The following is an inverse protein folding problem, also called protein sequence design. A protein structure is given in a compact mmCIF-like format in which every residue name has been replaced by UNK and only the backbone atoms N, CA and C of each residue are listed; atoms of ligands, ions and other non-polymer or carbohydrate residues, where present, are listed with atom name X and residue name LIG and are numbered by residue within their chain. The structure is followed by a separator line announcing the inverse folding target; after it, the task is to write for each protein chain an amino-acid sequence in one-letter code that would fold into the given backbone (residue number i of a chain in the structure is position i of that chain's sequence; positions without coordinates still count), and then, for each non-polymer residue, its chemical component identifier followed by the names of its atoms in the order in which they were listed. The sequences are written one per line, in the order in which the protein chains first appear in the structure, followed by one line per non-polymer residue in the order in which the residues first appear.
data_IF_962893578155
#
_entry.id   IF_962893578155
#
_cell.length_a   1.000
_cell.length_b   1.000
_cell.length_c   1.000
_cell.angle_alpha   90.00
_cell.angle_beta   90.00
_cell.angle_gamma   90.00
#
_symmetry.space_group_name_H-M   'P 1'
#
loop_
_entity.id
_entity.type
_entity.pdbx_description
1 polymer ?
#
# COMPACT_ATOMS: atom_id res chain seq x y z
N UNK A 1 9.92 0.95 -1.73
CA UNK A 1 11.18 0.89 -1.31
C UNK A 1 12.44 1.88 -1.40
N UNK A 2 12.99 2.29 -2.22
CA UNK A 2 13.53 3.20 -2.73
C UNK A 2 13.73 4.16 -1.76
N UNK A 3 12.44 4.79 -1.69
CA UNK A 3 12.50 6.31 -0.78
C UNK A 3 12.66 5.80 0.55
N UNK A 4 12.41 4.77 1.09
CA UNK A 4 12.85 4.06 2.75
C UNK A 4 14.31 4.00 2.77
N UNK A 5 14.95 3.04 1.69
CA UNK A 5 16.30 3.35 1.79
C UNK A 5 17.44 4.83 2.18
N UNK A 6 16.72 5.95 1.21
CA UNK A 6 17.42 6.98 1.20
C UNK A 6 17.30 7.35 2.55
N UNK A 7 16.29 7.27 3.23
CA UNK A 7 15.80 8.20 4.43
C UNK A 7 16.70 7.45 5.62
N UNK A 8 16.43 5.61 5.41
CA UNK A 8 17.25 5.16 6.97
C UNK A 8 18.49 5.04 6.85
N UNK A 9 18.91 5.19 5.44
CA UNK A 9 20.35 4.91 5.75
C UNK A 9 21.31 6.33 5.29
N UNK A 10 21.85 6.74 6.36
CA UNK A 10 22.42 7.78 6.14
C UNK A 10 23.62 8.12 4.93
N UNK A 11 23.73 7.32 4.49
CA UNK A 11 24.56 7.25 3.27
C UNK A 11 24.33 8.39 2.22
N UNK A 12 25.13 9.23 2.50
CA UNK A 12 25.37 10.50 1.24
C UNK A 12 25.23 9.62 0.03
N UNK A 13 23.89 9.06 -0.76
CA UNK A 13 24.08 8.31 -1.99
C UNK A 13 23.69 9.81 -3.31
N UNK A 14 24.78 9.06 -3.92
CA UNK A 14 25.13 10.58 -4.80
C UNK A 14 23.67 10.12 -5.52
N UNK A 15 23.18 10.82 -5.95
CA UNK A 15 21.42 10.98 -6.46
C UNK A 15 21.72 9.83 -8.12
N UNK A 16 22.60 9.80 -8.24
CA UNK A 16 23.15 8.67 -9.68
C UNK A 16 22.77 7.59 -9.10
N UNK A 17 23.76 7.49 -7.75
CA UNK A 17 23.79 5.80 -7.49
C UNK A 17 22.18 5.21 -7.32
N UNK A 18 21.48 6.59 -6.56
CA UNK A 18 20.18 5.67 -6.27
C UNK A 18 19.22 5.53 -7.89
N UNK A 19 19.59 6.67 -8.34
CA UNK A 19 18.26 6.38 -9.86
C UNK A 19 18.86 4.85 -10.75
N UNK A 20 20.85 4.45 -10.69
CA UNK A 20 20.63 3.14 -10.92
C UNK A 20 20.31 2.32 -10.51
N UNK A 21 20.28 2.39 -8.76
CA UNK A 21 19.97 1.09 -8.04
C UNK A 21 18.11 1.12 -7.83
N UNK A 22 17.11 2.09 -8.47
CA UNK A 22 15.85 2.39 -8.43
C UNK A 22 15.81 1.22 -9.99
N UNK A 23 16.40 1.47 -11.13
CA UNK A 23 16.39 1.08 -12.42
C UNK A 23 16.77 -0.11 -12.32
N UNK A 24 17.85 -0.75 -11.91
CA UNK A 24 18.11 -2.28 -11.49
C UNK A 24 17.25 -2.69 -10.66
N UNK A 25 16.54 -2.20 -9.55
CA UNK A 25 15.74 -2.89 -9.22
C UNK A 25 13.76 -3.18 -9.87
N UNK A 26 13.24 -2.15 -10.66
CA UNK A 26 12.26 -1.97 -11.82
C UNK A 26 13.14 -3.04 -12.81
N UNK A 27 14.01 -3.47 -13.18
CA UNK A 27 14.57 -4.42 -14.30
C UNK A 27 14.07 -5.47 -13.52
N UNK A 28 15.07 -5.97 -12.85
CA UNK A 28 14.64 -7.31 -11.93
C UNK A 28 12.96 -7.59 -11.67
N UNK A 29 12.32 -6.64 -11.14
CA UNK A 29 10.90 -6.48 -10.62
C UNK A 29 10.20 -7.17 -12.17
N UNK A 30 10.27 -6.24 -13.27
CA UNK A 30 10.08 -6.70 -14.78
C UNK A 30 10.23 -7.99 -15.07
N UNK A 31 11.48 -8.46 -14.97
CA UNK A 31 12.10 -9.85 -15.46
C UNK A 31 11.19 -10.73 -14.66
N UNK A 32 11.36 -10.78 -12.92
CA UNK A 32 10.92 -11.52 -12.30
C UNK A 32 9.05 -11.77 -12.41
N UNK A 33 8.43 -10.41 -12.51
CA UNK A 33 6.55 -10.35 -13.66
C UNK A 33 6.96 -11.29 -14.55
N UNK A 34 7.72 -10.61 -16.11
CA UNK A 34 7.54 -11.14 -17.04
C UNK A 34 7.69 -12.59 -17.33
N UNK A 35 8.35 -13.32 -16.33
CA UNK A 35 8.73 -15.18 -16.21
C UNK A 35 7.02 -15.82 -15.63
N UNK A 36 6.55 -14.91 -14.69
CA UNK A 36 5.18 -15.14 -14.28
C UNK A 36 3.96 -15.52 -15.12
N UNK A 37 4.07 -15.25 -16.27
CA UNK A 37 2.88 -15.13 -17.44
C UNK A 37 2.32 -16.74 -17.36
N UNK A 38 3.17 -17.59 -17.15
CA UNK A 38 2.49 -18.98 -17.24
C UNK A 38 1.69 -19.59 -16.41
N UNK A 39 1.62 -19.19 -15.00
CA UNK A 39 0.51 -19.63 -13.94
C UNK A 39 -0.49 -18.53 -13.47
N UNK A 40 -1.06 -17.53 -14.43
CA UNK A 40 -2.15 -16.72 -14.34
C UNK A 40 -3.33 -17.71 -14.93
N UNK A 41 -3.77 -18.59 -14.06
CA UNK A 41 -5.36 -18.62 -14.38
C UNK A 41 -5.95 -17.43 -14.26
N UNK A 42 -6.61 -16.68 -15.55
CA UNK A 42 -7.42 -15.81 -14.93
C UNK A 42 -8.97 -16.29 -14.15
N UNK A 43 -8.49 -15.65 -12.69
CA UNK A 43 -9.85 -15.62 -12.00
C UNK A 43 -10.31 -14.63 -13.11
N UNK A 44 -12.09 -14.78 -13.36
CA UNK A 44 -12.74 -13.92 -14.15
C UNK A 44 -12.54 -12.56 -12.69
N UNK A 45 -12.24 -11.80 -12.76
CA UNK A 45 -12.46 -10.55 -11.42
C UNK A 45 -13.47 -9.62 -11.95
N UNK A 46 -14.82 -9.97 -12.21
CA UNK A 46 -15.83 -9.22 -12.22
C UNK A 46 -15.60 -7.80 -11.63
N UNK A 47 -14.90 -7.08 -12.58
CA UNK A 47 -14.34 -5.67 -12.21
C UNK A 47 -15.52 -4.81 -11.50
N UNK A 48 -15.33 -4.76 -10.54
CA UNK A 48 -15.98 -3.94 -9.47
C UNK A 48 -16.37 -2.66 -9.98
N UNK A 49 -17.89 -2.97 -10.63
CA UNK A 49 -18.18 -0.95 -11.28
C UNK A 49 -18.19 -0.25 -10.36
N UNK A 50 -16.68 0.83 -10.53
CA UNK A 50 -16.07 1.91 -9.19
C UNK A 50 -17.18 2.58 -8.77
N UNK A 51 -18.18 3.00 -9.59
CA UNK A 51 -19.62 3.89 -9.43
C UNK A 51 -20.60 3.45 -8.39
N UNK A 52 -20.28 2.73 -7.67
CA UNK A 52 -21.47 2.31 -6.05
C UNK A 52 -20.79 2.13 -5.37
N UNK A 53 -19.23 1.77 -4.58
CA UNK A 53 -18.78 1.70 -3.38
C UNK A 53 -17.81 2.50 -2.80
N UNK A 54 -18.06 2.96 -2.49
CA UNK A 54 -16.58 4.20 -1.46
C UNK A 54 -15.81 3.02 -1.15
N UNK A 55 -14.44 3.21 -1.45
CA UNK A 55 -13.16 2.48 -1.78
C UNK A 55 -12.40 2.76 -0.62
N UNK A 56 -11.65 1.98 0.09
CA UNK A 56 -10.65 1.99 1.49
C UNK A 56 -9.56 1.09 0.69
N UNK A 57 -8.41 1.91 1.29
CA UNK A 57 -7.25 1.65 0.77
C UNK A 57 -6.62 1.83 2.43
N UNK A 58 -5.74 1.08 2.62
CA UNK A 58 -4.81 0.63 3.77
C UNK A 58 -3.41 -0.13 2.89
N UNK A 59 -2.32 0.81 3.89
CA UNK A 59 -1.08 0.00 3.89
C UNK A 59 -0.58 0.21 5.31
N UNK A 60 1.01 -0.54 5.21
CA UNK A 60 2.14 0.33 6.36
C UNK A 60 3.66 0.18 5.94
N UNK A 61 4.26 0.78 6.53
CA UNK A 61 5.22 1.52 6.48
C UNK A 61 6.11 0.70 7.44
N UNK A 62 7.01 -0.30 7.79
CA UNK A 62 7.78 -0.22 8.77
C UNK A 62 8.91 0.46 8.64
N UNK A 63 9.56 0.57 9.66
CA UNK A 63 11.31 0.80 10.08
C UNK A 63 11.83 -0.18 11.11
N UNK A 64 13.12 0.37 11.75
CA UNK A 64 13.32 -0.31 13.00
C UNK A 64 13.25 0.73 14.49
N UNK A 65 12.49 1.21 13.96
CA UNK A 65 11.91 2.25 15.40
C UNK A 65 10.85 2.23 15.48
N UNK A 66 10.03 2.30 14.37
CA UNK A 66 8.30 2.78 14.26
C UNK A 66 7.98 2.03 12.81
N UNK A 67 6.39 1.99 13.41
CA UNK A 67 5.70 1.67 11.81
C UNK A 67 4.65 2.64 12.15
N UNK A 68 4.29 2.74 10.47
CA UNK A 68 3.18 3.54 10.22
C UNK A 68 2.02 2.85 9.38
N UNK A 69 0.95 3.06 10.12
CA UNK A 69 -0.40 2.20 9.12
C UNK A 69 -0.98 3.69 8.46
N UNK A 70 -1.23 3.78 7.67
CA UNK A 70 -2.47 4.52 6.36
C UNK A 70 -3.34 4.06 5.86
N UNK A 71 -4.54 4.74 6.11
CA UNK A 71 -6.01 4.44 5.01
C UNK A 71 -6.12 5.51 4.69
N UNK A 72 -7.03 5.47 3.61
CA UNK A 72 -7.27 6.06 2.53
C UNK A 72 -8.79 5.37 2.20
N UNK A 73 -9.49 6.76 2.59
CA UNK A 73 -11.26 6.60 1.90
C UNK A 73 -11.22 7.69 0.52
N UNK A 74 -12.35 6.82 -0.13
CA UNK A 74 -12.70 7.87 -1.74
C UNK A 74 -13.31 7.41 -1.87
N UNK A 75 -14.00 8.32 -2.54
CA UNK A 75 -15.74 8.88 -2.97
C UNK A 75 -15.78 8.26 -4.55
N UNK A 76 -17.11 7.50 -4.74
CA UNK A 76 -17.24 7.06 -6.16
C UNK A 76 -16.69 7.70 -7.00
N UNK A 77 -16.30 9.02 -7.38
CA UNK A 77 -15.36 9.80 -8.30
C UNK A 77 -14.22 9.53 -8.26
N UNK A 78 -13.48 8.95 -7.25
CA UNK A 78 -11.99 8.76 -7.04
C UNK A 78 -11.75 9.74 -6.15
N UNK A 79 -12.12 11.20 -5.97
CA UNK A 79 -11.92 11.82 -4.75
C UNK A 79 -11.00 11.04 -3.26
N UNK A 80 -10.04 12.48 -2.65
CA UNK A 80 -10.15 11.25 -1.60
C UNK A 80 -11.10 12.26 -0.33
N UNK A 81 -12.17 11.41 0.31
CA UNK A 81 -12.35 11.70 1.62
C UNK A 81 -11.95 11.88 2.82
N UNK A 82 -11.39 11.04 3.11
CA UNK A 82 -10.55 11.07 4.45
C UNK A 82 -9.36 10.09 4.26
N UNK A 83 -8.50 10.64 5.23
CA UNK A 83 -7.33 9.73 5.37
C UNK A 83 -6.52 10.02 6.64
N UNK A 84 -6.49 8.56 7.30
CA UNK A 84 -5.92 8.77 8.43
C UNK A 84 -4.41 8.14 8.54
N UNK A 85 -3.59 8.35 9.55
CA UNK A 85 -2.30 7.56 9.76
C UNK A 85 -2.33 7.04 11.36
N UNK A 86 -1.62 6.03 11.48
CA UNK A 86 -1.06 5.93 13.05
C UNK A 86 -0.03 5.62 12.93
N UNK A 87 0.79 5.83 14.22
CA UNK A 87 1.64 5.34 14.46
C UNK A 87 1.93 4.54 15.50
N UNK A 88 2.74 3.06 15.39
CA UNK A 88 3.43 2.60 16.33
C UNK A 88 4.42 2.19 16.45
N UNK A 89 4.64 0.77 17.07
CA UNK A 89 5.97 0.59 17.74
C UNK A 89 6.78 -0.24 16.53
N UNK A 90 7.93 -0.01 16.23
CA UNK A 90 8.44 -1.32 15.32
C UNK A 90 7.39 -2.56 15.44
N UNK A 91 7.01 -3.03 14.04
CA UNK A 91 5.90 -4.47 14.26
C UNK A 91 7.04 -5.46 12.94
N UNK A 92 6.49 -6.39 13.18
CA UNK A 92 6.42 -7.46 11.70
C UNK A 92 5.44 -6.88 10.78
N UNK A 93 5.99 -6.65 9.08
CA UNK A 93 5.35 -6.61 8.38
C UNK A 93 3.58 -6.86 8.07
N UNK A 94 3.83 -8.06 8.26
CA UNK A 94 2.50 -9.02 8.33
C UNK A 94 1.48 -8.48 9.40
N UNK A 95 2.09 -8.86 10.40
CA UNK A 95 1.30 -7.91 11.68
C UNK A 95 0.60 -6.70 11.87
N UNK A 96 1.65 -5.86 11.11
CA UNK A 96 1.55 -3.96 10.30
C UNK A 96 0.53 -3.75 9.35
N UNK A 97 0.03 -5.23 8.31
CA UNK A 97 -0.81 -5.06 7.59
C UNK A 97 -1.58 -5.25 7.97
N UNK A 98 -2.47 -6.32 9.23
CA UNK A 98 -3.68 -6.65 10.00
C UNK A 98 -3.61 -5.21 10.81
N UNK A 99 -2.82 -4.69 11.14
CA UNK A 99 -3.37 -3.62 12.09
C UNK A 99 -4.02 -2.47 11.23
N UNK A 100 -3.25 -2.20 10.12
CA UNK A 100 -3.33 -1.15 9.19
C UNK A 100 -4.97 -1.58 8.32
N UNK A 101 -5.40 -2.75 8.21
CA UNK A 101 -6.70 -2.97 8.17
C UNK A 101 -7.53 -3.09 8.79
N UNK A 102 -7.21 -3.26 10.23
CA UNK A 102 -7.82 -2.92 11.22
C UNK A 102 -8.51 -1.09 12.07
N UNK A 103 -6.94 -1.16 11.64
CA UNK A 103 -7.39 0.67 11.82
C UNK A 103 -8.37 1.30 10.62
N UNK A 104 -8.43 0.93 9.34
CA UNK A 104 -9.13 0.98 8.36
C UNK A 104 -10.57 0.88 8.90
N UNK A 105 -10.77 -0.89 9.20
CA UNK A 105 -12.34 -0.96 9.73
C UNK A 105 -12.63 -0.33 10.91
N UNK A 106 -11.47 0.30 11.41
CA UNK A 106 -12.58 0.99 12.89
C UNK A 106 -12.75 2.16 12.23
N UNK A 107 -12.19 3.15 11.47
CA UNK A 107 -12.59 4.40 11.20
C UNK A 107 -13.52 4.49 10.40
N UNK A 108 -13.75 3.63 9.38
CA UNK A 108 -14.87 3.63 8.29
C UNK A 108 -16.11 3.36 9.55
N UNK A 109 -16.25 2.12 10.07
CA UNK A 109 -17.54 1.66 11.02
C UNK A 109 -18.15 3.00 11.68
N UNK A 110 -17.51 4.35 11.93
CA UNK A 110 -17.92 5.46 12.21
C UNK A 110 -19.34 5.98 11.43
N UNK A 111 -18.67 5.98 9.97
CA UNK A 111 -18.86 6.77 8.79
C UNK A 111 -20.19 6.15 8.29
N UNK A 112 -20.95 5.25 8.94
CA UNK A 112 -22.25 4.63 8.57
C UNK A 112 -22.58 4.36 6.71
N UNK A 113 -21.45 4.18 5.91
CA UNK A 113 -21.56 3.67 5.03
C UNK A 113 -22.06 2.51 4.79
N UNK A 114 -22.99 2.60 3.53
CA UNK A 114 -24.17 1.53 2.75
C UNK A 114 -23.30 0.81 2.24
N UNK A 115 -22.27 0.97 1.21
CA UNK A 115 -21.36 0.53 0.90
C UNK A 115 -20.13 0.52 0.60
N UNK A 116 -19.20 -0.25 0.96
CA UNK A 116 -17.32 -0.43 0.58
C UNK A 116 -16.75 -1.37 0.40
N UNK A 117 -16.01 -0.90 -0.23
CA UNK A 117 -14.73 -1.75 -0.79
C UNK A 117 -13.74 -1.63 -0.35
N UNK A 118 -12.86 -2.67 0.33
CA UNK A 118 -11.45 -2.48 0.97
C UNK A 118 -10.20 -2.82 -0.20
N UNK A 119 -9.46 -2.24 -0.27
CA UNK A 119 -8.68 -2.74 -1.72
C UNK A 119 -7.18 -2.46 -1.33
N UNK A 120 -6.52 -3.97 -0.71
CA UNK A 120 -4.95 -4.06 -0.35
C UNK A 120 -4.07 -4.25 -1.73
N UNK A 121 -3.10 -4.10 -1.65
CA UNK A 121 -2.00 -4.53 -2.55
C UNK A 121 -1.84 -6.25 -2.78
#
# INVERSE_FOLDING_TARGET
MARNKLLHEHLRSEPLALLQQILHTQQEHLAAWCTSLRLLHSIPCKSFLLGKYHRMTFDIAVCPSFSMCVAILFHLNGDILHAWTQRSLATDPLIGEAEAALMALSKVSNLKLSSLLFQDD
#
